data_IF_224321643084
#
_entry.id   IF_224321643084
#
_cell.length_a   1.000
_cell.length_b   1.000
_cell.length_c   1.000
_cell.angle_alpha   90.00
_cell.angle_beta   90.00
_cell.angle_gamma   90.00
#
_symmetry.space_group_name_H-M   'P 1'
#
loop_
_entity.id
_entity.type
_entity.pdbx_description
1 polymer ?
#
# COMPACT_ATOMS: atom_id res chain seq x y z
N UNK A 1 -30.81 46.62 -16.97
CA UNK A 1 -31.18 45.36 -15.94
C UNK A 1 -29.55 44.52 -16.49
N UNK A 2 -28.44 44.47 -15.33
CA UNK A 2 -27.59 43.55 -16.37
C UNK A 2 -27.80 42.19 -15.03
N UNK A 3 -27.86 41.17 -15.33
CA UNK A 3 -27.61 39.66 -14.68
C UNK A 3 -26.62 38.87 -14.65
N UNK A 4 -26.14 39.02 -13.32
CA UNK A 4 -24.66 38.21 -13.12
C UNK A 4 -24.92 36.78 -13.43
N UNK A 5 -24.77 36.15 -14.19
CA UNK A 5 -24.66 34.78 -13.81
C UNK A 5 -22.72 34.15 -13.94
N UNK A 6 -22.07 34.01 -13.03
CA UNK A 6 -20.95 34.20 -12.54
C UNK A 6 -20.37 33.60 -11.12
N UNK A 7 -21.23 32.36 -11.12
CA UNK A 7 -20.67 31.26 -9.88
C UNK A 7 -20.76 30.07 -9.97
N UNK A 8 -20.62 29.70 -11.52
CA UNK A 8 -20.65 27.96 -11.03
C UNK A 8 -19.19 27.33 -11.51
N UNK A 9 -17.97 28.17 -12.13
CA UNK A 9 -17.17 27.53 -12.79
C UNK A 9 -15.70 26.98 -11.54
N UNK A 10 -16.17 28.11 -10.92
CA UNK A 10 -14.59 28.00 -9.77
C UNK A 10 -15.01 26.88 -8.55
N UNK A 11 -16.03 26.31 -8.20
CA UNK A 11 -16.88 25.21 -7.90
C UNK A 11 -16.61 23.96 -7.97
N UNK A 12 -16.40 23.57 -9.46
CA UNK A 12 -16.32 22.34 -10.09
C UNK A 12 -15.35 22.26 -10.60
N UNK A 13 -13.76 23.54 -10.90
CA UNK A 13 -12.84 22.99 -10.80
C UNK A 13 -11.90 22.20 -9.53
N UNK A 14 -12.26 23.02 -7.97
CA UNK A 14 -11.55 22.43 -7.18
C UNK A 14 -12.13 20.96 -6.23
N UNK A 15 -12.96 20.80 -6.88
CA UNK A 15 -14.07 19.34 -6.86
C UNK A 15 -13.15 18.51 -7.63
N UNK A 16 -12.56 18.65 -8.95
CA UNK A 16 -12.00 17.70 -9.83
C UNK A 16 -10.63 17.67 -9.01
N UNK A 17 -9.94 18.61 -8.96
CA UNK A 17 -8.56 18.77 -8.03
C UNK A 17 -8.26 17.89 -6.92
N UNK A 18 -9.27 17.93 -5.93
CA UNK A 18 -9.78 17.19 -5.20
C UNK A 18 -9.60 15.87 -5.10
N UNK A 19 -10.45 15.35 -6.02
CA UNK A 19 -11.40 13.98 -6.43
C UNK A 19 -9.62 13.55 -7.02
N UNK A 20 -8.88 13.72 -7.91
CA UNK A 20 -7.61 13.61 -8.97
C UNK A 20 -6.71 13.12 -7.30
N UNK A 21 -6.31 13.96 -6.67
CA UNK A 21 -5.55 13.91 -5.40
C UNK A 21 -5.88 12.62 -4.77
N UNK A 22 -7.31 12.30 -4.28
CA UNK A 22 -7.86 11.12 -3.53
C UNK A 22 -7.53 10.00 -4.33
N UNK A 23 -7.61 9.79 -5.95
CA UNK A 23 -7.49 8.86 -6.59
C UNK A 23 -5.80 8.53 -6.65
N UNK A 24 -4.70 9.57 -6.64
CA UNK A 24 -3.04 9.07 -7.02
C UNK A 24 -2.87 8.58 -5.34
N UNK A 25 -3.32 9.27 -4.55
CA UNK A 25 -3.27 8.98 -2.86
C UNK A 25 -3.79 6.95 -2.83
N UNK A 26 -4.69 6.49 -3.55
CA UNK A 26 -5.59 5.56 -3.52
C UNK A 26 -4.46 4.19 -4.47
N UNK A 27 -4.16 5.51 -5.29
CA UNK A 27 -3.29 4.30 -6.46
C UNK A 27 -2.18 4.09 -6.05
N UNK A 28 -1.59 4.66 -5.24
CA UNK A 28 -0.11 5.00 -4.42
C UNK A 28 -0.54 3.39 -3.72
N UNK A 29 -1.36 3.35 -2.93
CA UNK A 29 -1.71 2.44 -2.27
C UNK A 29 -2.13 0.83 -2.31
N UNK A 30 -2.72 1.22 -3.70
CA UNK A 30 -2.74 0.09 -4.79
C UNK A 30 -1.44 -0.62 -4.82
N UNK A 31 -0.55 0.33 -5.28
CA UNK A 31 1.04 -0.71 -5.65
C UNK A 31 1.70 -0.54 -4.35
N UNK A 32 1.39 -0.33 -3.34
CA UNK A 32 2.19 -0.94 -2.06
C UNK A 32 1.41 -2.14 -1.50
N UNK A 33 0.27 -2.19 -1.96
CA UNK A 33 -0.57 -3.72 -1.45
C UNK A 33 -0.28 -4.62 -2.19
N UNK A 34 0.08 -4.47 -3.79
CA UNK A 34 0.34 -5.19 -4.84
C UNK A 34 2.05 -5.76 -4.51
N UNK A 35 2.66 -4.63 -4.34
CA UNK A 35 3.91 -5.61 -3.85
C UNK A 35 4.34 -6.14 -2.91
N UNK A 36 3.32 -5.83 -1.72
CA UNK A 36 3.49 -6.81 -0.41
C UNK A 36 2.68 -8.08 -0.84
N UNK A 37 1.89 -8.01 -1.16
CA UNK A 37 1.63 -9.51 -1.76
C UNK A 37 2.17 -10.42 -2.59
N UNK A 38 2.66 -9.37 -3.48
CA UNK A 38 4.20 -9.88 -4.07
C UNK A 38 5.07 -10.77 -3.12
N UNK A 39 5.69 -9.94 -2.32
CA UNK A 39 6.70 -9.92 -1.33
C UNK A 39 6.46 -11.00 -0.55
N UNK A 40 5.36 -11.31 0.33
CA UNK A 40 4.82 -11.97 1.29
C UNK A 40 4.37 -13.65 0.07
N UNK A 41 4.00 -13.60 -0.72
CA UNK A 41 4.29 -14.71 -1.47
C UNK A 41 5.73 -15.76 -1.93
N UNK A 42 6.22 -14.59 -2.26
CA UNK A 42 7.84 -14.92 -2.42
C UNK A 42 8.22 -15.51 -0.99
N UNK A 43 8.40 -14.86 -0.08
CA UNK A 43 8.58 -15.46 1.43
C UNK A 43 7.79 -16.27 2.18
N UNK A 44 6.63 -17.11 1.48
CA UNK A 44 6.25 -17.93 1.98
C UNK A 44 6.49 -19.19 0.74
N UNK A 45 6.95 -18.93 -0.04
CA UNK A 45 6.86 -19.74 -1.32
C UNK A 45 8.45 -20.74 -0.56
N UNK A 46 9.60 -19.54 -0.32
CA UNK A 46 10.70 -20.14 0.38
C UNK A 46 11.26 -20.12 1.60
N UNK A 47 10.39 -20.30 2.27
CA UNK A 47 10.52 -20.38 3.94
C UNK A 47 10.48 -21.75 4.23
N UNK A 48 11.53 -22.28 4.72
CA UNK A 48 11.31 -23.94 5.41
C UNK A 48 10.41 -23.85 6.47
N UNK A 49 10.41 -23.20 7.39
CA UNK A 49 9.14 -22.73 8.64
C UNK A 49 7.90 -22.92 8.41
N UNK A 50 7.21 -24.18 8.43
CA UNK A 50 5.88 -23.89 7.95
C UNK A 50 4.98 -23.05 9.11
N UNK A 51 4.80 -22.70 10.35
CA UNK A 51 4.52 -21.45 10.57
C UNK A 51 4.49 -20.34 9.87
N UNK A 52 5.51 -19.64 9.94
CA UNK A 52 6.15 -18.52 9.05
C UNK A 52 5.50 -18.83 7.70
N UNK A 53 5.69 -20.05 7.14
CA UNK A 53 4.99 -19.97 5.84
C UNK A 53 3.59 -19.80 5.58
N UNK A 54 2.92 -19.83 6.53
CA UNK A 54 1.42 -19.78 7.11
C UNK A 54 1.36 -18.45 6.89
N UNK A 55 2.26 -18.04 7.97
CA UNK A 55 1.39 -16.45 8.26
C UNK A 55 2.02 -15.57 6.97
N UNK A 56 2.71 -15.39 6.26
CA UNK A 56 3.24 -15.24 5.32
C UNK A 56 2.17 -15.04 4.21
N UNK A 57 1.58 -16.51 3.86
CA UNK A 57 0.37 -16.53 2.71
C UNK A 57 -0.94 -16.29 3.58
N UNK A 58 -0.77 -15.44 4.93
CA UNK A 58 -2.23 -14.99 5.17
C UNK A 58 -1.80 -13.67 5.33
N UNK A 59 -0.56 -12.93 5.51
CA UNK A 59 -0.45 -11.42 4.74
C UNK A 59 -0.20 -11.08 3.59
N UNK A 60 -0.14 -12.17 2.66
CA UNK A 60 0.14 -11.96 1.30
C UNK A 60 -1.38 -12.20 0.63
N UNK A 61 -2.36 -12.97 1.15
CA UNK A 61 -3.59 -13.16 1.15
C UNK A 61 -4.32 -11.16 1.54
N UNK A 62 -4.25 -10.85 2.77
CA UNK A 62 -5.02 -9.92 3.06
C UNK A 62 -4.34 -8.24 2.29
N UNK A 63 -3.03 -8.72 1.64
CA UNK A 63 -2.76 -7.37 0.74
C UNK A 63 -3.14 -7.24 -0.29
N UNK A 64 -3.45 -9.01 -0.80
CA UNK A 64 -4.01 -8.79 -2.24
C UNK A 64 -5.61 -8.23 -2.05
N UNK A 65 -6.23 -8.78 -0.80
CA UNK A 65 -7.46 -8.35 -0.68
C UNK A 65 -7.63 -6.50 -0.45
N UNK A 66 -6.45 -5.98 0.07
CA UNK A 66 -6.70 -4.38 0.31
C UNK A 66 -6.60 -3.74 -0.53
N UNK A 67 -5.59 -4.46 -2.08
CA UNK A 67 -5.36 -3.93 -2.94
C UNK A 67 -6.89 -4.00 -4.53
N UNK A 68 -7.40 -5.00 -3.83
CA UNK A 68 -8.42 -5.22 -4.70
C UNK A 68 -9.85 -4.49 -3.90
N UNK A 69 -9.95 -3.41 -2.74
CA UNK A 69 -11.12 -2.96 -2.09
C UNK A 69 -10.53 -1.18 -2.52
N UNK A 70 -9.73 -1.04 -2.46
CA UNK A 70 -8.65 0.34 -2.58
C UNK A 70 -8.80 0.33 -4.49
N UNK A 71 -9.23 -0.71 -5.68
CA UNK A 71 -9.37 -0.52 -6.74
C UNK A 71 -10.57 -0.33 -6.67
N UNK A 72 -11.77 -0.80 -5.79
CA UNK A 72 -13.23 -0.48 -6.32
C UNK A 72 -13.25 1.03 -5.82
N UNK A 73 -12.94 1.55 -4.68
CA UNK A 73 -12.68 3.22 -4.43
C UNK A 73 -12.48 4.19 -5.52
N UNK A 74 -11.49 3.53 -6.33
CA UNK A 74 -10.59 4.15 -7.36
C UNK A 74 -12.09 4.19 -8.53
N UNK A 75 -12.12 3.12 -8.84
CA UNK A 75 -13.65 3.04 -9.74
C UNK A 75 -14.67 3.70 -9.84
N UNK A 76 -15.29 4.06 -8.68
CA UNK A 76 -16.13 4.33 -8.03
C UNK A 76 -16.35 6.17 -8.17
N UNK A 77 -14.55 6.41 -7.88
CA UNK A 77 -14.45 8.25 -8.16
C UNK A 77 -14.24 8.37 -9.41
N UNK A 78 -14.30 7.16 -10.73
CA UNK A 78 -14.19 7.57 -11.92
C UNK A 78 -12.63 7.44 -12.51
N UNK A 79 -11.90 7.12 -11.75
CA UNK A 79 -10.58 6.86 -12.09
C UNK A 79 -10.29 5.70 -12.32
N UNK A 80 -9.07 5.13 -13.50
CA UNK A 80 -9.02 3.87 -13.86
C UNK A 80 -7.90 3.38 -12.54
N UNK A 81 -8.02 1.97 -12.47
CA UNK A 81 -7.25 1.71 -10.91
C UNK A 81 -6.13 0.62 -11.66
N UNK A 82 -6.37 0.25 -13.16
CA UNK A 82 -5.26 -0.21 -13.59
C UNK A 82 -4.14 0.75 -14.46
N UNK A 83 -4.36 1.93 -14.51
CA UNK A 83 -3.79 2.49 -15.25
C UNK A 83 -2.36 2.88 -14.52
N UNK A 84 -1.34 2.40 -14.06
CA UNK A 84 0.10 2.58 -13.68
C UNK A 84 0.85 3.38 -14.09
N UNK A 85 0.65 4.55 -15.04
CA UNK A 85 1.40 5.66 -15.31
C UNK A 85 1.53 6.52 -13.71
N UNK A 86 2.36 6.13 -13.08
CA UNK A 86 2.82 6.81 -12.14
C UNK A 86 4.00 8.11 -12.40
N UNK A 87 2.79 9.06 -12.14
CA UNK A 87 3.06 10.70 -12.20
C UNK A 87 4.12 10.66 -11.33
N UNK A 88 5.13 11.63 -11.21
CA UNK A 88 6.08 11.26 -10.56
C UNK A 88 6.12 11.15 -9.14
N UNK A 89 5.84 11.93 -8.48
CA UNK A 89 4.81 11.58 -7.03
C UNK A 89 4.61 10.18 -6.53
N UNK A 90 4.28 9.21 -7.21
CA UNK A 90 3.88 8.21 -7.20
C UNK A 90 5.33 7.08 -7.23
N UNK A 91 6.19 7.80 -8.14
CA UNK A 91 7.49 6.75 -8.56
C UNK A 91 8.86 6.80 -7.32
N UNK A 92 8.42 8.15 -6.44
CA UNK A 92 9.57 8.00 -5.33
C UNK A 92 8.87 7.06 -4.10
N UNK A 93 7.40 6.82 -3.95
CA UNK A 93 6.86 5.89 -3.05
C UNK A 93 6.70 4.27 -3.70
N UNK A 94 6.53 4.24 -4.70
CA UNK A 94 6.75 3.09 -4.97
C UNK A 94 7.67 2.31 -5.65
N UNK A 95 8.94 3.57 -5.83
CA UNK A 95 10.70 3.24 -5.53
C UNK A 95 10.99 3.07 -4.48
N UNK A 96 10.63 3.58 -3.24
CA UNK A 96 11.04 3.26 -2.03
C UNK A 96 10.75 1.59 -1.40
N UNK A 97 9.18 1.31 -2.16
CA UNK A 97 9.00 0.16 -1.39
C UNK A 97 9.73 -1.02 -2.66
N UNK A 98 9.43 -0.68 -3.76
CA UNK A 98 10.15 -1.44 -4.61
C UNK A 98 11.55 -1.89 -4.05
N UNK A 99 12.38 -0.80 -3.43
CA UNK A 99 13.65 -0.86 -2.68
C UNK A 99 13.43 -1.98 -1.16
N UNK A 100 11.67 -1.91 -0.65
CA UNK A 100 11.66 -2.57 0.50
C UNK A 100 11.63 -4.17 0.13
N UNK A 101 11.25 -4.24 -1.23
CA UNK A 101 10.91 -5.63 -1.30
C UNK A 101 12.40 -6.33 -1.84
N UNK A 102 13.00 -5.71 -2.71
CA UNK A 102 14.62 -5.89 -4.21
C UNK A 102 15.19 -6.91 -3.60
N UNK A 103 15.37 -7.58 -2.68
CA UNK A 103 16.47 -8.41 -1.65
C UNK A 103 15.78 -9.74 -1.72
N UNK A 104 14.19 -9.64 -1.64
CA UNK A 104 13.49 -10.75 -0.70
C UNK A 104 14.08 -12.25 -1.60
N UNK A 105 14.39 -12.04 -2.98
CA UNK A 105 15.03 -13.63 -3.79
C UNK A 105 16.19 -13.82 -3.56
N UNK A 106 17.18 -12.64 -2.91
CA UNK A 106 18.29 -12.82 -2.52
C UNK A 106 18.47 -13.47 -1.23
N UNK A 107 17.53 -12.69 -0.37
CA UNK A 107 17.37 -13.23 0.84
C UNK A 107 17.29 -14.19 1.11
N UNK A 108 16.10 -15.13 0.37
CA UNK A 108 16.17 -16.53 0.32
C UNK A 108 17.03 -17.74 -0.27
N UNK A 109 18.10 -17.00 -1.49
CA UNK A 109 19.13 -17.58 -1.94
C UNK A 109 20.54 -17.85 -0.99
N UNK A 110 20.38 -16.97 0.08
CA UNK A 110 21.67 -16.89 0.27
C UNK A 110 22.04 -16.41 1.76
N UNK A 111 20.75 -15.98 2.20
CA UNK A 111 20.46 -15.35 3.18
C UNK A 111 19.93 -15.67 4.90
N UNK A 112 19.31 -16.59 4.61
CA UNK A 112 18.57 -17.93 5.50
C UNK A 112 17.43 -16.59 6.26
N UNK A 113 16.39 -17.65 7.40
CA UNK A 113 15.23 -17.42 8.00
C UNK A 113 15.34 -15.63 8.63
N UNK A 114 16.24 -15.73 8.93
CA UNK A 114 17.20 -13.96 9.60
C UNK A 114 16.48 -13.18 8.43
N UNK A 115 17.39 -12.99 7.66
CA UNK A 115 17.42 -12.05 6.01
C UNK A 115 16.13 -12.08 5.22
N UNK A 116 15.42 -13.47 5.45
CA UNK A 116 14.18 -13.41 4.80
C UNK A 116 13.06 -11.78 5.98
N UNK A 117 13.12 -12.32 7.52
CA UNK A 117 12.41 -11.72 8.22
C UNK A 117 12.57 -9.97 8.18
N UNK A 118 13.72 -10.09 7.97
CA UNK A 118 13.89 -8.57 7.75
C UNK A 118 14.06 -7.46 6.34
N UNK A 119 13.37 -8.62 5.34
CA UNK A 119 13.26 -7.77 4.09
C UNK A 119 11.17 -7.41 4.44
N UNK A 120 11.31 -8.48 4.99
CA UNK A 120 9.64 -8.05 5.81
C UNK A 120 9.49 -7.48 6.40
N UNK A 121 10.38 -7.08 6.99
CA UNK A 121 9.69 -6.06 8.07
C UNK A 121 10.31 -5.05 6.92
N UNK A 122 11.18 -4.93 6.16
CA UNK A 122 11.93 -3.42 5.78
C UNK A 122 10.13 -2.85 4.98
N UNK A 123 9.66 -4.38 4.05
CA UNK A 123 9.13 -4.02 3.29
C UNK A 123 7.34 -3.10 3.90
N UNK A 124 7.29 -3.69 5.42
CA UNK A 124 5.80 -3.47 5.66
C UNK A 124 6.05 -2.04 6.72
N UNK A 125 7.35 -1.55 7.13
CA UNK A 125 7.37 -0.55 7.41
C UNK A 125 7.77 0.59 6.74
N UNK A 126 7.95 0.43 5.08
CA UNK A 126 7.26 0.92 3.80
C UNK A 126 6.41 1.03 3.75
N UNK A 127 5.54 0.14 3.76
CA UNK A 127 4.02 0.69 3.80
C UNK A 127 3.36 0.83 5.07
N UNK A 128 3.84 1.09 6.45
CA UNK A 128 2.96 1.32 7.20
C UNK A 128 3.46 3.41 7.20
N UNK A 129 4.06 3.81 6.58
CA UNK A 129 4.91 5.01 6.60
C UNK A 129 3.85 5.91 5.20
N UNK A 130 3.29 5.04 4.33
CA UNK A 130 2.68 5.38 3.23
C UNK A 130 1.29 5.57 3.49
N UNK A 131 0.95 4.31 4.07
CA UNK A 131 -0.41 4.75 4.87
C UNK A 131 -0.79 5.82 5.83
N UNK A 132 0.68 5.99 6.07
CA UNK A 132 0.36 7.11 7.29
C UNK A 132 0.52 8.93 6.78
N UNK A 133 1.42 8.45 5.62
CA UNK A 133 1.55 9.84 4.47
C UNK A 133 0.01 9.42 3.77
N UNK A 134 -0.57 8.94 3.70
CA UNK A 134 -2.10 8.90 2.92
C UNK A 134 -3.18 9.27 3.30
N UNK A 135 -3.06 8.71 5.16
CA UNK A 135 -4.15 9.49 6.07
C UNK A 135 -4.03 10.89 6.15
N UNK A 136 -2.81 11.75 5.69
CA UNK A 136 -2.62 13.28 5.88
C UNK A 136 -3.85 13.81 4.96
N UNK A 137 -3.91 13.26 3.95
CA UNK A 137 -5.07 13.61 3.08
C UNK A 137 -6.40 13.93 3.33
N UNK A 138 -7.15 14.59 2.69
CA UNK A 138 -8.20 14.85 3.55
C UNK A 138 -9.29 13.96 1.95
N UNK A 139 -9.43 13.01 2.97
CA UNK A 139 -9.82 11.58 2.24
C UNK A 139 -11.70 11.65 2.45
N UNK A 140 -13.05 11.19 1.73
CA UNK A 140 -13.96 10.98 2.01
C UNK A 140 -13.91 10.36 3.04
N UNK A 141 -15.08 10.31 4.06
CA UNK A 141 -15.17 9.35 5.24
C UNK A 141 -15.14 8.46 5.14
N UNK A 142 -16.34 7.75 3.93
CA UNK A 142 -16.42 6.05 3.64
C UNK A 142 -14.71 6.12 3.39
N UNK A 143 -14.29 6.33 2.67
CA UNK A 143 -12.23 5.95 2.17
C UNK A 143 -11.64 5.67 3.16
N UNK A 144 -11.77 7.33 4.11
CA UNK A 144 -10.92 7.30 5.44
C UNK A 144 -11.08 6.59 6.14
N UNK A 145 -12.08 5.46 6.39
CA UNK A 145 -12.22 4.42 7.50
C UNK A 145 -11.81 3.22 7.22
N UNK A 146 -11.76 3.16 5.45
CA UNK A 146 -11.16 1.70 4.75
C UNK A 146 -9.44 1.51 4.87
N UNK A 147 -9.07 3.10 4.60
CA UNK A 147 -7.58 3.45 4.68
C UNK A 147 -7.01 3.21 6.25
N UNK A 148 -7.84 3.77 7.30
CA UNK A 148 -7.44 3.53 8.42
C UNK A 148 -7.45 2.10 9.51
N UNK A 149 -8.22 1.45 8.93
CA UNK A 149 -8.49 0.14 8.85
C UNK A 149 -7.22 -1.00 8.10
N UNK A 150 -6.84 -0.77 6.56
CA UNK A 150 -5.81 -1.57 6.37
C UNK A 150 -4.64 -0.85 7.60
N UNK A 151 -4.67 0.51 7.19
CA UNK A 151 -3.39 0.42 8.36
C UNK A 151 -2.65 0.31 9.51
N UNK A 152 -3.59 0.01 10.08
CA UNK A 152 -4.08 -1.26 11.69
C UNK A 152 -3.67 -2.18 11.27
N UNK A 153 -4.29 -3.12 10.63
CA UNK A 153 -4.07 -4.31 10.03
C UNK A 153 -2.55 -4.64 9.61
N UNK A 154 -1.89 -3.81 8.62
CA UNK A 154 -0.41 -3.39 8.26
C UNK A 154 0.51 -3.26 9.33
N UNK A 155 -0.15 -2.00 10.02
CA UNK A 155 0.97 -1.82 11.55
C UNK A 155 1.11 -3.19 12.55
N UNK A 156 0.04 -4.32 12.37
CA UNK A 156 -0.10 -5.37 13.42
C UNK A 156 0.80 -6.19 12.50
N UNK A 157 0.73 -6.30 11.49
CA UNK A 157 1.74 -7.41 10.26
C UNK A 157 3.04 -6.94 10.99
N UNK A 158 3.35 -5.84 10.68
CA UNK A 158 5.03 -5.30 10.75
C UNK A 158 5.29 -5.35 12.44
N UNK A 159 4.20 -5.26 13.05
CA UNK A 159 4.91 -5.41 14.31
C UNK A 159 5.36 -6.61 14.87
N UNK A 160 4.81 -8.14 14.37
CA UNK A 160 4.52 -9.55 14.42
C UNK A 160 5.78 -9.61 13.41
N UNK A 161 6.15 -9.00 12.37
CA UNK A 161 7.22 -9.67 11.54
C UNK A 161 8.67 -8.96 12.44
N UNK A 162 8.53 -7.70 12.64
CA UNK A 162 9.66 -7.12 13.58
C UNK A 162 10.12 -8.06 14.99
N UNK A 163 9.02 -8.76 15.42
CA UNK A 163 9.36 -9.33 16.79
C UNK A 163 9.39 -11.14 16.33
N UNK A 164 9.58 -11.49 14.76
CA UNK A 164 9.70 -12.85 14.41
C UNK A 164 11.46 -12.54 14.27
N UNK A 165 11.50 -11.01 13.69
CA UNK A 165 13.28 -11.01 13.08
C UNK A 165 14.36 -10.73 14.29
N UNK A 166 13.67 -10.54 16.05
CA UNK A 166 14.60 -10.61 17.00
C UNK A 166 14.69 -11.69 17.07
N UNK A 167 13.72 -12.89 17.27
CA UNK A 167 13.79 -13.84 17.85
C UNK A 167 14.69 -14.66 17.16
N UNK A 168 14.73 -14.43 15.42
CA UNK A 168 15.24 -15.63 14.73
C UNK A 168 17.38 -14.82 14.78
N UNK A 169 17.03 -13.34 15.34
CA UNK A 169 19.05 -13.13 15.19
C UNK A 169 19.36 -13.42 16.31
#
# INVERSE_FOLDING_TARGET
MQNQTMSGSSVRSGSNEQNDKVVSSLKNLIEICHTGHQGYTTAAENIKNGEYAALFRSYSAQRHAFENELKQHVNRLGGEAESTNASGLLADAAGALHRGWINIKSAVTGGGIEALLDECERGDEAAVKAYQEALEQPFPQDIAQVVRQQYHSIQEAYTRVKGLARIEA
#
